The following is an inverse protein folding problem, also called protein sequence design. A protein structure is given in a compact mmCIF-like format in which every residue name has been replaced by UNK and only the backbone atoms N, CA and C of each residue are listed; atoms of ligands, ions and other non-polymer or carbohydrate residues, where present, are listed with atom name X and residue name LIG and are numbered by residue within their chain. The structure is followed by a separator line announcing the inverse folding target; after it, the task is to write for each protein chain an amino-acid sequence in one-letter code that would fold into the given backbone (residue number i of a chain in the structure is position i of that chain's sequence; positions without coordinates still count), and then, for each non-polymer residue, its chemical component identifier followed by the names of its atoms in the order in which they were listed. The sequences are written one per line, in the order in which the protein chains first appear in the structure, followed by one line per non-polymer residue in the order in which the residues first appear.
data_IF_852195672244
#
_entry.id   IF_852195672244
#
_cell.length_a   1.000
_cell.length_b   1.000
_cell.length_c   1.000
_cell.angle_alpha   90.00
_cell.angle_beta   90.00
_cell.angle_gamma   90.00
#
_symmetry.space_group_name_H-M   'P 1'
#
loop_
_entity.id
_entity.type
_entity.pdbx_description
1 polymer ?
#
# COMPACT_ATOMS: atom_id res chain seq x y z
N UNK A 1 28.87 1.86 -9.03
CA UNK A 1 29.60 1.82 -9.76
C UNK A 1 31.11 2.92 -9.89
N UNK A 2 32.38 2.21 -10.67
CA UNK A 2 33.06 1.36 -10.12
C UNK A 2 34.02 1.32 -8.87
N UNK A 3 34.24 0.29 -8.32
CA UNK A 3 35.51 0.41 -7.64
C UNK A 3 36.87 -0.83 -8.48
N UNK A 4 37.83 -0.04 -8.11
CA UNK A 4 39.38 -0.86 -8.49
C UNK A 4 39.49 -1.15 -7.42
N UNK A 5 39.78 -2.34 -6.84
CA UNK A 5 40.90 -2.94 -7.49
C UNK A 5 42.12 -3.43 -6.56
N UNK A 6 42.18 -3.83 -5.72
CA UNK A 6 43.52 -4.14 -4.88
C UNK A 6 43.22 -6.05 -4.85
N UNK A 7 44.91 -6.50 -4.87
CA UNK A 7 45.27 -7.54 -5.17
C UNK A 7 45.99 -7.54 -3.85
N UNK A 8 46.69 -9.01 -2.92
CA UNK A 8 47.75 -9.42 -2.81
C UNK A 8 47.84 -11.18 -3.06
N UNK A 9 48.42 -11.89 -3.33
CA UNK A 9 49.73 -12.53 -3.18
C UNK A 9 49.73 -13.47 -2.47
N UNK A 10 50.03 -14.72 -3.32
CA UNK A 10 50.22 -16.20 -3.40
C UNK A 10 51.60 -16.05 -3.66
N UNK A 11 52.39 -16.87 -3.03
CA UNK A 11 53.59 -18.33 -2.98
C UNK A 11 54.18 -18.31 -1.48
N UNK A 12 55.36 -19.35 -1.06
CA UNK A 12 55.00 -20.59 -2.04
C UNK A 12 54.47 -22.03 -0.63
N UNK A 13 54.23 -22.76 -1.51
CA UNK A 13 54.11 -24.46 -1.00
C UNK A 13 55.29 -25.26 -1.29
N UNK A 14 55.61 -25.81 -0.16
CA UNK A 14 57.13 -26.85 0.15
C UNK A 14 56.24 -28.16 -0.30
N UNK A 15 57.05 -29.31 -1.39
CA UNK A 15 57.01 -30.72 -1.51
C UNK A 15 57.64 -30.89 -0.20
N UNK A 16 57.30 -32.23 0.78
CA UNK A 16 57.36 -33.22 -0.51
C UNK A 16 56.58 -34.51 -0.39
N UNK A 17 56.80 -35.20 -1.09
CA UNK A 17 56.16 -36.66 -1.26
C UNK A 17 56.57 -37.44 -2.44
N UNK A 18 57.30 -38.35 -2.42
CA UNK A 18 57.04 -39.89 -2.83
C UNK A 18 58.30 -41.20 -1.88
N UNK A 19 57.18 -42.14 -2.70
CA UNK A 19 57.66 -43.60 -1.47
C UNK A 19 58.20 -44.62 -2.64
N UNK A 20 59.24 -45.71 -2.39
CA UNK A 20 58.96 -46.72 -2.84
C UNK A 20 60.40 -47.11 -3.83
N UNK A 21 61.01 -48.29 -3.83
CA UNK A 21 61.11 -49.69 -3.46
C UNK A 21 62.47 -50.48 -3.77
N UNK A 22 62.62 -51.70 -3.51
CA UNK A 22 63.02 -52.83 -3.12
C UNK A 22 65.07 -52.88 -3.31
N UNK A 23 65.52 -53.68 -2.75
CA UNK A 23 65.84 -54.79 -3.24
C UNK A 23 67.26 -55.07 -2.75
N UNK A 24 67.79 -56.44 -2.48
CA UNK A 24 68.43 -57.12 -1.15
C UNK A 24 70.22 -56.94 -2.01
N UNK A 25 70.92 -57.41 -0.83
CA UNK A 25 72.18 -58.31 -1.24
C UNK A 25 72.65 -59.65 -1.59
N UNK A 26 73.15 -59.85 -2.55
CA UNK A 26 72.84 -61.07 -2.32
C UNK A 26 73.78 -62.42 -1.63
N UNK A 27 73.82 -63.32 -1.46
CA UNK A 27 74.16 -65.06 -1.02
C UNK A 27 75.15 -64.97 -2.02
N UNK A 28 76.35 -65.55 -1.77
CA UNK A 28 77.12 -66.08 -2.44
C UNK A 28 78.41 -67.24 -1.56
N UNK A 29 77.68 -68.56 -1.88
CA UNK A 29 78.52 -69.75 -1.27
C UNK A 29 79.29 -70.18 -1.92
N UNK A 30 80.51 -70.95 -1.56
CA UNK A 30 81.13 -71.86 -2.06
C UNK A 30 82.62 -71.48 -2.76
N UNK A 31 83.78 -71.96 -3.22
CA UNK A 31 83.79 -73.79 -3.05
C UNK A 31 85.63 -74.10 -2.73
N UNK A 32 86.06 -75.20 -2.44
CA UNK A 32 87.41 -76.17 -2.85
C UNK A 32 88.17 -75.77 -2.41
N UNK A 33 89.52 -76.89 -2.11
CA UNK A 33 90.41 -76.92 -2.04
C UNK A 33 91.26 -78.22 -0.80
N UNK A 34 90.97 -79.65 -0.58
CA UNK A 34 91.51 -80.61 -1.14
C UNK A 34 92.98 -80.80 -1.37
N UNK A 35 93.40 -81.48 -0.42
CA UNK A 35 94.64 -82.72 -0.71
C UNK A 35 94.90 -82.98 1.04
N UNK A 36 94.61 -84.67 1.10
CA UNK A 36 95.36 -85.87 0.78
C UNK A 36 96.36 -86.13 0.37
N UNK A 37 97.58 -86.55 1.47
CA UNK A 37 98.65 -87.24 0.50
C UNK A 37 98.72 -88.10 2.10
N UNK A 38 98.49 -89.61 1.52
CA UNK A 38 98.90 -90.52 2.39
C UNK A 38 99.93 -91.36 2.00
N UNK A 39 100.78 -92.07 2.81
CA UNK A 39 101.14 -93.51 2.42
C UNK A 39 102.51 -93.27 2.06
N UNK A 40 103.55 -94.68 2.63
CA UNK A 40 104.59 -95.46 2.22
C UNK A 40 105.90 -95.00 1.71
N UNK A 41 107.14 -95.76 2.10
CA UNK A 41 107.90 -97.02 1.91
C UNK A 41 108.76 -97.56 2.32
N UNK A 42 109.34 -98.47 2.99
CA UNK A 42 110.65 -99.47 2.48
C UNK A 42 111.72 -98.91 2.44
N UNK A 43 112.82 -99.33 2.93
CA UNK A 43 114.11 -99.72 2.20
C UNK A 43 115.52 -99.69 3.07
N UNK A 44 115.81 -100.48 3.88
CA UNK A 44 116.52 -102.19 3.66
C UNK A 44 118.17 -101.68 3.00
N UNK A 45 119.45 -101.60 3.66
CA UNK A 45 120.66 -102.33 3.19
C UNK A 45 121.16 -102.63 4.72
N UNK A 46 121.16 -103.93 5.26
CA UNK A 46 122.08 -105.05 5.37
C UNK A 46 123.37 -104.91 5.96
N UNK A 47 123.54 -105.82 6.80
CA UNK A 47 124.57 -106.65 7.53
C UNK A 47 125.86 -105.44 8.50
N UNK A 48 126.26 -105.99 9.72
CA UNK A 48 126.48 -107.29 9.82
C UNK A 48 126.01 -107.25 11.81
N UNK A 49 126.28 -108.75 12.46
CA UNK A 49 126.63 -109.38 13.75
C UNK A 49 126.49 -108.68 15.10
N UNK A 50 125.19 -109.31 15.95
CA UNK A 50 125.59 -109.70 16.99
C UNK A 50 125.52 -108.90 18.23
N UNK A 51 124.32 -108.43 18.74
CA UNK A 51 124.17 -107.86 20.51
C UNK A 51 122.87 -107.26 20.75
N UNK A 52 122.12 -106.88 20.34
CA UNK A 52 121.50 -105.93 21.12
C UNK A 52 119.72 -106.06 21.19
N UNK A 53 119.26 -106.90 21.91
CA UNK A 53 117.96 -107.57 21.83
C UNK A 53 117.35 -106.74 23.08
N UNK A 54 117.69 -106.13 24.32
CA UNK A 54 117.51 -105.92 25.39
C UNK A 54 116.80 -103.93 25.50
N UNK A 55 117.91 -103.19 25.20
CA UNK A 55 118.06 -101.90 24.91
C UNK A 55 116.35 -101.19 24.12
N UNK A 56 116.39 -102.15 22.82
CA UNK A 56 115.38 -101.77 21.73
C UNK A 56 113.83 -102.18 22.55
N UNK A 57 113.78 -102.62 23.72
CA UNK A 57 112.59 -102.78 24.69
C UNK A 57 112.08 -101.60 25.22
N UNK A 58 113.56 -101.21 25.98
CA UNK A 58 113.15 -99.96 26.88
C UNK A 58 113.20 -98.80 26.06
N UNK A 59 113.66 -98.59 24.92
CA UNK A 59 113.37 -97.60 23.94
C UNK A 59 111.60 -97.44 23.58
N UNK A 60 111.43 -98.26 22.82
CA UNK A 60 109.80 -98.89 22.57
C UNK A 60 108.74 -98.51 23.63
N UNK A 61 109.20 -99.03 25.08
CA UNK A 61 108.19 -98.91 25.74
C UNK A 61 108.58 -97.30 26.46
N UNK A 62 109.78 -96.46 26.04
CA UNK A 62 109.71 -95.20 26.36
C UNK A 62 109.53 -94.58 25.10
N UNK A 63 109.12 -94.88 24.28
CA UNK A 63 108.42 -93.91 23.11
C UNK A 63 106.82 -94.02 23.15
N UNK A 64 106.44 -95.34 24.11
CA UNK A 64 104.81 -95.94 24.11
C UNK A 64 104.28 -94.80 24.70
N UNK A 65 105.07 -94.52 26.62
CA UNK A 65 104.55 -93.67 27.41
C UNK A 65 104.48 -92.48 27.01
N UNK A 66 105.72 -91.87 26.22
CA UNK A 66 105.66 -90.17 25.53
C UNK A 66 104.36 -90.58 24.72
N UNK A 67 103.95 -91.19 24.18
CA UNK A 67 102.70 -91.19 23.52
C UNK A 67 101.63 -90.88 23.60
N UNK A 68 101.62 -92.31 25.04
CA UNK A 68 100.26 -92.08 25.41
C UNK A 68 100.26 -90.83 26.32
N UNK A 69 101.26 -90.10 26.67
CA UNK A 69 101.15 -88.65 27.58
C UNK A 69 100.36 -87.57 26.64
N UNK A 70 101.48 -87.71 25.08
CA UNK A 70 100.76 -86.38 23.76
C UNK A 70 99.42 -86.80 23.95
N UNK A 71 98.93 -88.50 23.54
CA UNK A 71 97.39 -88.07 23.59
C UNK A 71 96.87 -87.83 24.87
N UNK A 72 97.01 -87.87 26.06
CA UNK A 72 96.45 -87.29 27.42
C UNK A 72 96.89 -86.00 27.25
N UNK A 73 97.25 -84.98 26.65
CA UNK A 73 97.71 -83.78 26.41
C UNK A 73 96.59 -83.28 25.83
N UNK A 74 96.73 -83.95 24.30
CA UNK A 74 95.78 -83.71 23.50
C UNK A 74 94.35 -83.91 23.63
N UNK A 75 93.83 -85.18 24.76
CA UNK A 75 92.38 -85.21 24.92
C UNK A 75 92.23 -84.39 26.08
N UNK A 76 93.23 -83.82 26.94
CA UNK A 76 92.85 -82.63 28.07
C UNK A 76 92.39 -81.05 27.46
N UNK A 77 93.58 -80.98 26.23
CA UNK A 77 93.12 -79.57 25.48
C UNK A 77 91.97 -79.84 24.51
N UNK A 78 91.47 -81.11 24.31
CA UNK A 78 90.72 -81.27 23.66
C UNK A 78 89.20 -80.92 24.65
N UNK A 79 88.67 -81.39 25.54
CA UNK A 79 88.10 -81.42 26.74
C UNK A 79 87.92 -80.05 26.88
N UNK A 80 88.89 -79.62 27.29
CA UNK A 80 89.18 -78.04 27.63
C UNK A 80 88.82 -77.42 26.58
N UNK A 81 88.56 -77.23 25.44
CA UNK A 81 88.18 -76.17 23.79
C UNK A 81 86.87 -76.69 23.73
N UNK A 82 86.29 -78.28 24.13
CA UNK A 82 84.98 -78.56 24.01
C UNK A 82 83.85 -77.67 25.50
N UNK A 83 84.64 -77.69 26.27
CA UNK A 83 83.92 -77.31 27.57
C UNK A 83 83.55 -75.24 27.43
N UNK A 84 84.70 -75.06 26.49
CA UNK A 84 84.76 -73.43 26.57
C UNK A 84 84.19 -73.12 25.49
N UNK A 85 84.00 -74.22 23.96
CA UNK A 85 83.24 -74.39 23.14
C UNK A 85 81.35 -74.11 23.00
N UNK A 86 81.31 -75.05 24.67
CA UNK A 86 79.84 -75.08 25.14
C UNK A 86 79.37 -73.74 26.30
N UNK A 87 80.81 -73.02 26.82
CA UNK A 87 80.27 -72.15 27.24
C UNK A 87 80.00 -71.05 26.33
N UNK A 88 80.59 -70.89 25.60
CA UNK A 88 80.82 -69.90 24.54
C UNK A 88 79.04 -69.86 23.79
N UNK A 89 78.92 -71.30 23.04
CA UNK A 89 77.53 -71.21 22.42
C UNK A 89 76.26 -71.44 23.86
N UNK A 90 76.17 -71.61 25.19
CA UNK A 90 75.56 -71.28 25.96
C UNK A 90 75.59 -69.52 26.11
N UNK A 91 76.31 -68.57 26.38
CA UNK A 91 76.72 -67.34 26.37
C UNK A 91 76.03 -66.80 25.17
N UNK A 92 76.31 -67.12 23.86
CA UNK A 92 75.76 -66.83 22.66
C UNK A 92 74.33 -67.11 22.75
N UNK A 93 73.46 -68.17 23.25
CA UNK A 93 72.36 -68.50 23.51
C UNK A 93 72.00 -67.81 24.15
N UNK A 94 71.82 -67.32 25.70
CA UNK A 94 71.50 -66.46 26.43
C UNK A 94 71.41 -65.09 25.74
N UNK A 95 72.29 -64.60 25.35
CA UNK A 95 72.29 -63.27 24.28
C UNK A 95 71.72 -63.45 23.22
N UNK A 96 71.19 -64.29 22.75
CA UNK A 96 69.97 -64.67 21.45
C UNK A 96 68.66 -64.65 22.47
N UNK A 97 68.62 -65.10 23.42
CA UNK A 97 67.36 -65.27 24.04
C UNK A 97 67.13 -63.52 24.54
N UNK A 98 68.08 -63.37 25.38
CA UNK A 98 68.16 -61.76 25.39
C UNK A 98 67.36 -60.61 24.47
N UNK A 99 68.41 -61.16 23.21
CA UNK A 99 67.72 -60.23 22.57
C UNK A 99 66.72 -60.45 21.52
N UNK A 100 66.18 -61.66 21.89
CA UNK A 100 64.84 -61.34 21.32
C UNK A 100 63.73 -60.98 22.63
N UNK A 101 63.74 -60.15 23.72
CA UNK A 101 63.28 -60.22 24.94
C UNK A 101 63.36 -58.41 24.46
N UNK A 102 64.29 -57.96 24.16
CA UNK A 102 64.80 -56.59 23.93
C UNK A 102 63.88 -56.23 22.42
N UNK A 103 63.89 -57.51 21.76
CA UNK A 103 63.32 -56.88 20.33
C UNK A 103 61.46 -56.94 20.68
N UNK A 104 61.30 -57.77 21.56
CA UNK A 104 59.73 -57.42 21.97
C UNK A 104 59.54 -56.16 22.37
N UNK A 105 60.30 -55.94 23.46
CA UNK A 105 60.08 -54.12 23.98
C UNK A 105 60.10 -53.22 23.15
N UNK A 106 61.07 -53.48 21.83
CA UNK A 106 61.47 -52.58 20.68
C UNK A 106 59.89 -52.48 20.29
N UNK A 107 59.36 -53.82 19.89
CA UNK A 107 58.15 -53.85 19.15
C UNK A 107 56.96 -52.87 19.62
N UNK A 108 56.79 -53.20 21.26
CA UNK A 108 55.90 -52.67 22.24
C UNK A 108 56.02 -51.55 21.84
N UNK A 109 57.11 -50.59 21.90
CA UNK A 109 57.50 -49.15 22.02
C UNK A 109 57.43 -48.61 20.93
N UNK A 110 57.43 -49.24 19.65
CA UNK A 110 56.88 -49.11 18.20
C UNK A 110 55.54 -48.81 18.15
N UNK A 111 54.91 -49.55 18.19
CA UNK A 111 53.53 -49.84 18.95
C UNK A 111 53.02 -48.49 19.21
N UNK A 112 53.45 -47.98 20.56
CA UNK A 112 53.25 -46.76 21.23
C UNK A 112 53.46 -45.82 20.70
N UNK A 113 55.29 -45.72 19.94
CA UNK A 113 54.87 -44.60 19.22
C UNK A 113 53.99 -44.43 18.29
N UNK A 114 53.48 -45.79 17.54
CA UNK A 114 52.31 -45.73 16.20
C UNK A 114 51.15 -44.97 16.74
N UNK A 115 50.83 -45.45 17.97
CA UNK A 115 49.50 -45.09 18.76
C UNK A 115 49.57 -43.75 18.88
N UNK A 116 50.92 -42.95 19.64
CA UNK A 116 50.74 -41.66 19.95
C UNK A 116 50.73 -40.93 18.90
N UNK A 117 51.48 -41.52 17.24
CA UNK A 117 50.95 -40.47 16.36
C UNK A 117 49.78 -40.39 15.44
N UNK A 118 49.42 -41.15 15.45
CA UNK A 118 47.85 -41.56 15.39
C UNK A 118 46.83 -40.56 16.31
N UNK A 119 47.35 -40.71 17.85
CA UNK A 119 46.51 -39.67 18.26
C UNK A 119 47.17 -38.45 18.32
N UNK A 120 48.06 -37.85 18.09
CA UNK A 120 48.47 -36.59 17.60
C UNK A 120 47.70 -35.89 16.44
N UNK A 121 47.73 -37.00 15.44
CA UNK A 121 47.03 -36.53 13.78
C UNK A 121 46.05 -36.43 14.08
N UNK A 122 45.07 -37.49 14.81
CA UNK A 122 43.43 -36.92 15.41
C UNK A 122 43.11 -36.08 15.87
N UNK A 123 44.64 -35.47 16.57
CA UNK A 123 43.98 -34.08 18.33
C UNK A 123 44.07 -33.25 16.57
N UNK A 124 45.18 -33.04 15.59
CA UNK A 124 45.28 -32.12 14.73
C UNK A 124 44.23 -32.06 14.06
N UNK A 125 43.12 -33.19 13.52
CA UNK A 125 42.18 -33.05 12.76
C UNK A 125 40.83 -32.27 13.27
N UNK A 126 40.87 -32.99 14.77
CA UNK A 126 39.87 -32.21 15.74
C UNK A 126 40.12 -30.83 16.10
N UNK A 127 41.35 -30.52 15.86
CA UNK A 127 41.70 -29.23 16.09
C UNK A 127 41.36 -28.33 14.73
N UNK A 128 41.95 -28.98 13.65
CA UNK A 128 41.30 -28.02 12.21
C UNK A 128 39.56 -28.17 12.02
N UNK A 129 39.17 -28.86 12.26
CA UNK A 129 37.87 -29.06 12.98
C UNK A 129 36.80 -27.83 13.18
N UNK A 130 37.57 -27.77 14.49
CA UNK A 130 37.12 -26.72 15.57
C UNK A 130 37.60 -25.22 14.94
N UNK A 131 38.59 -25.28 14.46
CA UNK A 131 38.96 -23.89 14.07
C UNK A 131 38.24 -23.88 12.82
N UNK A 132 37.69 -24.40 11.83
CA UNK A 132 36.79 -24.41 10.67
C UNK A 132 35.58 -23.98 10.58
N UNK A 133 35.21 -24.47 12.09
CA UNK A 133 33.44 -24.83 12.87
C UNK A 133 33.40 -23.28 13.51
N UNK A 134 34.35 -22.77 13.72
CA UNK A 134 34.11 -21.57 14.83
C UNK A 134 34.48 -20.54 13.71
N UNK A 135 35.15 -20.46 12.29
CA UNK A 135 34.69 -19.53 11.64
C UNK A 135 33.90 -19.56 10.44
N UNK A 136 33.13 -20.44 10.70
CA UNK A 136 31.51 -20.87 9.93
C UNK A 136 30.81 -20.45 11.16
N UNK A 137 31.05 -20.63 12.38
CA UNK A 137 30.15 -19.88 12.98
C UNK A 137 29.96 -17.87 12.84
N UNK A 138 31.77 -17.68 13.39
CA UNK A 138 31.87 -16.01 13.03
C UNK A 138 31.17 -15.53 11.35
N UNK A 139 31.25 -16.58 10.44
CA UNK A 139 30.71 -15.74 8.96
C UNK A 139 29.09 -16.35 9.04
N UNK A 140 28.73 -16.85 9.65
CA UNK A 140 27.14 -17.09 9.99
C UNK A 140 26.54 -16.18 10.87
N UNK A 141 27.51 -15.49 11.82
CA UNK A 141 27.03 -14.46 12.87
C UNK A 141 26.82 -12.93 12.76
N UNK A 142 27.94 -12.68 11.20
CA UNK A 142 28.01 -11.89 10.47
C UNK A 142 27.09 -11.60 9.61
N UNK A 143 26.44 -12.86 8.61
CA UNK A 143 25.85 -12.60 8.14
C UNK A 143 24.02 -12.44 8.81
N UNK A 144 23.94 -12.88 9.85
CA UNK A 144 22.87 -12.45 10.38
C UNK A 144 22.57 -11.11 11.15
N UNK A 145 23.69 -10.56 11.78
CA UNK A 145 23.71 -9.36 11.94
C UNK A 145 23.97 -8.32 10.20
N UNK A 146 24.22 -8.43 9.33
CA UNK A 146 24.08 -7.88 8.14
C UNK A 146 22.83 -7.94 7.62
N UNK A 147 21.93 -8.82 8.02
CA UNK A 147 20.84 -8.98 7.67
C UNK A 147 19.85 -8.20 8.49
N UNK A 148 20.07 -8.25 9.71
CA UNK A 148 19.39 -7.54 10.88
C UNK A 148 19.57 -5.86 10.59
N UNK A 149 21.22 -5.08 9.80
CA UNK A 149 21.34 -4.63 9.87
C UNK A 149 20.44 -3.67 8.47
N UNK A 150 20.38 -4.42 7.41
CA UNK A 150 19.52 -4.00 6.24
C UNK A 150 18.18 -4.06 6.07
N UNK A 151 17.26 -4.77 8.06
CA UNK A 151 16.33 -5.13 8.02
C UNK A 151 15.66 -3.64 8.82
N UNK A 152 16.63 -3.58 10.02
CA UNK A 152 16.40 -2.28 10.92
C UNK A 152 16.86 -0.92 9.43
N UNK A 153 17.26 -1.20 8.63
CA UNK A 153 17.78 0.18 7.68
C UNK A 153 16.07 0.21 6.68
N UNK A 154 15.84 -0.76 6.20
CA UNK A 154 14.49 -0.98 5.46
C UNK A 154 13.59 -0.49 6.31
N UNK A 155 13.58 -0.84 7.73
CA UNK A 155 11.86 -0.28 8.58
C UNK A 155 12.70 1.46 9.12
N UNK A 156 13.48 1.69 9.17
CA UNK A 156 14.04 3.12 9.46
C UNK A 156 13.42 3.91 7.88
N UNK A 157 13.74 3.51 6.77
CA UNK A 157 13.46 4.41 5.07
C UNK A 157 11.96 3.90 5.09
N UNK A 158 11.17 2.80 5.45
CA UNK A 158 9.71 2.89 5.59
C UNK A 158 8.91 3.50 6.74
N UNK A 159 9.54 3.68 7.65
CA UNK A 159 9.13 5.11 8.77
C UNK A 159 8.78 6.26 8.22
N UNK A 160 10.25 6.43 7.60
CA UNK A 160 10.29 7.83 7.10
C UNK A 160 9.33 8.39 6.06
N UNK A 161 9.56 7.49 5.05
CA UNK A 161 8.52 7.54 4.08
C UNK A 161 6.92 7.86 4.53
N UNK A 162 6.38 6.88 5.55
CA UNK A 162 5.16 6.76 6.15
C UNK A 162 4.91 8.64 6.63
N UNK A 163 5.89 8.69 7.41
CA UNK A 163 6.15 10.43 8.53
C UNK A 163 5.87 11.60 7.28
N UNK A 164 6.23 11.32 6.28
CA UNK A 164 6.68 12.08 4.95
C UNK A 164 5.10 12.08 4.19
N UNK A 165 4.31 10.98 4.30
CA UNK A 165 3.12 10.43 3.37
C UNK A 165 1.97 11.00 3.78
N UNK A 166 2.05 11.12 5.88
CA UNK A 166 1.20 11.48 6.27
C UNK A 166 0.99 13.37 6.18
N UNK A 167 1.79 14.13 6.12
CA UNK A 167 2.25 15.19 6.02
C UNK A 167 1.78 15.75 4.79
N UNK A 168 2.07 15.02 3.62
CA UNK A 168 1.42 15.48 2.19
C UNK A 168 -0.07 15.36 1.58
N UNK A 169 -0.27 13.97 2.74
CA UNK A 169 -1.86 13.92 2.64
C UNK A 169 -2.58 15.24 2.94
N UNK A 170 -2.15 15.49 4.32
CA UNK A 170 -2.79 16.61 4.92
C UNK A 170 -2.44 17.95 4.10
N UNK A 171 -1.46 18.24 3.40
CA UNK A 171 -1.42 19.28 2.49
C UNK A 171 -2.31 19.29 1.15
N UNK A 172 -2.63 18.01 0.85
CA UNK A 172 -3.08 18.26 -0.61
C UNK A 172 -4.42 18.24 -0.10
N UNK A 173 -5.21 17.67 0.97
CA UNK A 173 -6.33 17.95 1.61
C UNK A 173 -6.79 19.29 1.94
N UNK A 174 -5.57 20.23 2.32
CA UNK A 174 -5.67 21.50 3.09
C UNK A 174 -5.74 22.38 1.41
N UNK A 175 -5.60 22.05 0.35
CA UNK A 175 -4.85 22.55 -1.05
C UNK A 175 -6.44 22.01 -1.83
N UNK A 176 -6.94 21.04 -1.41
CA UNK A 176 -8.52 20.73 -1.98
C UNK A 176 -9.46 21.31 -1.22
N UNK A 177 -9.84 21.81 -0.03
CA UNK A 177 -10.85 22.82 0.57
C UNK A 177 -10.46 24.45 0.63
N UNK A 178 -8.85 24.66 0.27
CA UNK A 178 -8.83 26.13 -0.81
C UNK A 178 -9.46 26.13 -2.01
N UNK A 179 -9.53 25.13 -2.88
CA UNK A 179 -10.61 24.85 -3.70
C UNK A 179 -11.24 25.14 -4.05
N UNK A 180 -12.17 24.34 -3.07
CA UNK A 180 -13.38 24.50 -2.73
C UNK A 180 -14.14 25.69 -2.33
N UNK A 181 -13.49 26.13 -1.35
CA UNK A 181 -13.51 27.59 -0.71
C UNK A 181 -13.90 28.52 -1.40
N UNK A 182 -12.62 28.04 -2.57
CA UNK A 182 -12.60 29.09 -3.63
C UNK A 182 -13.81 29.24 -4.72
N UNK A 183 -14.05 28.44 -5.05
CA UNK A 183 -15.09 28.19 -6.06
C UNK A 183 -16.04 28.25 -5.62
N UNK A 184 -16.74 28.37 -3.85
CA UNK A 184 -17.98 27.87 -3.62
C UNK A 184 -18.24 30.04 -3.52
N UNK A 185 -17.13 29.85 -3.06
CA UNK A 185 -17.03 31.92 -2.89
C UNK A 185 -17.18 32.66 -4.69
N UNK A 186 -16.90 31.99 -5.61
CA UNK A 186 -17.63 32.51 -6.59
C UNK A 186 -18.44 32.19 -7.10
N UNK A 187 -19.30 30.83 -6.83
CA UNK A 187 -20.57 30.57 -7.09
C UNK A 187 -21.71 31.75 -6.26
N UNK A 188 -21.05 31.50 -5.23
CA UNK A 188 -22.03 32.68 -4.01
C UNK A 188 -21.88 34.01 -5.03
N UNK A 189 -20.81 34.90 -5.22
CA UNK A 189 -20.87 35.78 -5.98
C UNK A 189 -21.69 36.15 -7.45
N UNK A 190 -21.47 34.91 -7.92
CA UNK A 190 -22.89 34.84 -9.16
C UNK A 190 -23.52 34.81 -8.66
N UNK A 191 -24.35 34.30 -7.87
CA UNK A 191 -25.60 34.31 -7.22
C UNK A 191 -26.26 35.88 -6.85
N UNK A 192 -25.34 36.29 -6.21
CA UNK A 192 -25.59 37.59 -5.61
C UNK A 192 -25.72 38.85 -6.42
N UNK A 193 -24.71 38.54 -7.71
CA UNK A 193 -25.46 39.10 -8.91
C UNK A 193 -26.29 39.03 -9.62
N UNK A 194 -26.41 38.21 -9.65
CA UNK A 194 -28.11 37.54 -10.57
C UNK A 194 -29.31 38.42 -9.87
N UNK A 195 -28.89 38.16 -8.11
CA UNK A 195 -29.95 37.75 -7.54
C UNK A 195 -30.28 39.65 -7.33
N UNK A 196 -29.04 40.95 -7.09
CA UNK A 196 -28.95 41.71 -7.50
C UNK A 196 -29.73 42.43 -8.74
N UNK A 197 -29.42 41.84 -10.01
CA UNK A 197 -30.12 42.03 -11.01
C UNK A 197 -31.53 41.88 -11.36
N UNK A 198 -32.27 40.68 -10.34
CA UNK A 198 -33.55 40.47 -10.31
C UNK A 198 -34.36 41.09 -9.67
N UNK A 199 -33.34 42.03 -8.66
CA UNK A 199 -34.20 42.62 -7.49
C UNK A 199 -34.32 44.22 -8.41
N UNK A 200 -33.55 44.52 -8.87
CA UNK A 200 -33.49 45.74 -9.60
C UNK A 200 -34.95 45.43 -10.94
N UNK A 201 -34.59 44.82 -11.86
CA UNK A 201 -35.79 44.53 -12.35
C UNK A 201 -37.05 44.45 -11.76
N UNK A 202 -37.08 44.05 -10.60
CA UNK A 202 -38.52 43.38 -9.68
C UNK A 202 -38.67 45.11 -9.55
N UNK A 203 -38.13 45.69 -9.11
CA UNK A 203 -38.07 47.25 -8.51
C UNK A 203 -38.67 48.19 -9.84
N UNK A 204 -37.68 47.74 -11.04
CA UNK A 204 -38.60 48.59 -12.14
C UNK A 204 -39.69 48.52 -12.67
N UNK A 205 -40.36 46.91 -12.38
CA UNK A 205 -42.05 46.75 -12.92
C UNK A 205 -42.60 47.40 -11.74
N UNK A 206 -42.46 47.28 -10.25
CA UNK A 206 -43.51 47.76 -9.45
C UNK A 206 -43.57 49.10 -9.53
N UNK A 207 -42.41 49.91 -9.78
CA UNK A 207 -42.38 51.51 -10.63
C UNK A 207 -43.63 51.40 -11.92
N UNK A 208 -43.16 50.38 -12.54
CA UNK A 208 -43.95 50.79 -14.36
C UNK A 208 -45.64 50.35 -13.64
N UNK A 209 -45.68 49.37 -12.48
CA UNK A 209 -47.21 49.25 -12.35
C UNK A 209 -48.37 50.13 -11.88
N UNK A 210 -47.10 50.71 -10.55
CA UNK A 210 -47.45 52.13 -10.01
C UNK A 210 -47.67 53.29 -10.72
N UNK A 211 -47.13 52.87 -11.37
CA UNK A 211 -47.56 54.65 -13.03
C UNK A 211 -48.90 54.09 -13.92
N UNK A 212 -48.82 52.60 -13.94
CA UNK A 212 -50.19 52.37 -14.65
C UNK A 212 -51.33 52.40 -13.77
N UNK A 213 -51.44 52.04 -12.50
CA UNK A 213 -52.29 52.49 -11.76
C UNK A 213 -53.55 53.79 -11.22
N UNK A 214 -51.57 54.68 -11.51
CA UNK A 214 -51.87 55.95 -11.31
C UNK A 214 -52.67 56.66 -12.44
N UNK A 215 -52.11 56.15 -13.44
CA UNK A 215 -52.85 56.59 -15.07
C UNK A 215 -54.52 56.41 -15.28
N UNK A 216 -54.70 54.79 -14.81
CA UNK A 216 -55.96 53.78 -14.67
C UNK A 216 -57.22 54.76 -13.68
N UNK A 217 -56.45 55.50 -12.59
CA UNK A 217 -57.26 56.48 -11.64
C UNK A 217 -57.50 57.43 -12.37
N UNK A 218 -56.48 58.31 -12.94
CA UNK A 218 -56.60 59.21 -13.75
C UNK A 218 -58.04 59.21 -14.82
N UNK A 219 -57.72 58.15 -15.43
CA UNK A 219 -58.37 58.14 -16.52
C UNK A 219 -59.80 58.08 -15.92
N UNK A 220 -59.84 57.39 -14.99
CA UNK A 220 -61.71 57.03 -14.09
C UNK A 220 -61.77 57.97 -13.63
N UNK A 221 -61.10 59.09 -12.75
CA UNK A 221 -61.34 60.34 -12.56
C UNK A 221 -61.58 61.47 -13.64
N UNK A 222 -61.08 60.95 -14.94
CA UNK A 222 -61.61 61.96 -15.97
C UNK A 222 -62.75 61.36 -16.81
N UNK A 223 -63.09 60.37 -16.79
CA UNK A 223 -64.72 59.53 -17.20
C UNK A 223 -65.84 60.11 -16.45
N UNK A 224 -65.87 59.97 -14.76
CA UNK A 224 -66.22 60.21 -14.20
C UNK A 224 -66.80 61.94 -14.11
N UNK A 225 -65.90 63.15 -13.75
CA UNK A 225 -66.10 64.54 -14.57
C UNK A 225 -66.95 64.39 -15.32
N UNK A 226 -66.20 63.82 -16.43
CA UNK A 226 -67.19 63.69 -18.34
C UNK A 226 -68.46 63.46 -18.19
N UNK A 227 -68.84 62.13 -17.29
CA UNK A 227 -70.26 61.78 -16.87
C UNK A 227 -70.94 62.90 -16.14
N UNK A 228 -70.52 63.39 -15.34
CA UNK A 228 -71.15 64.41 -14.22
C UNK A 228 -71.57 65.30 -15.12
N UNK A 229 -70.66 65.63 -16.01
CA UNK A 229 -70.70 67.11 -16.96
C UNK A 229 -71.94 66.51 -18.29
N UNK A 230 -71.61 65.46 -18.88
CA UNK A 230 -72.93 65.13 -19.67
C UNK A 230 -74.50 64.95 -19.23
N UNK A 231 -74.54 64.63 -17.61
CA UNK A 231 -75.56 64.93 -16.81
C UNK A 231 -76.38 66.13 -16.30
N UNK A 232 -75.11 66.95 -16.20
CA UNK A 232 -75.59 68.55 -16.28
C UNK A 232 -75.93 69.21 -17.44
N UNK A 233 -75.40 68.76 -18.69
CA UNK A 233 -76.05 69.21 -19.98
C UNK A 233 -77.12 68.52 -20.50
N UNK A 234 -77.55 67.63 -20.10
CA UNK A 234 -79.02 66.51 -20.31
C UNK A 234 -79.80 67.63 -19.60
N UNK A 235 -79.64 67.52 -18.37
CA UNK A 235 -80.60 68.31 -17.34
C UNK A 235 -81.22 69.58 -18.06
N UNK A 236 -80.09 70.44 -18.25
CA UNK A 236 -79.64 71.77 -18.81
C UNK A 236 -80.96 72.00 -20.46
N UNK A 237 -80.29 70.61 -21.11
CA UNK A 237 -81.24 70.35 -22.28
C UNK A 237 -82.84 70.10 -22.07
N UNK A 238 -82.82 69.27 -21.18
CA UNK A 238 -84.41 68.86 -20.65
C UNK A 238 -85.16 70.40 -20.16
N UNK A 239 -83.72 71.26 -19.39
CA UNK A 239 -84.93 72.43 -19.54
C UNK A 239 -85.26 73.60 -19.97
N UNK A 240 -83.97 73.91 -20.79
CA UNK A 240 -84.20 74.39 -22.26
C UNK A 240 -85.82 73.97 -22.99
N UNK A 241 -86.09 72.61 -23.07
CA UNK A 241 -87.12 72.09 -24.20
C UNK A 241 -88.09 72.56 -23.19
N UNK A 242 -88.08 71.77 -22.32
CA UNK A 242 -88.92 72.06 -21.21
C UNK A 242 -89.91 74.04 -21.86
N UNK A 243 -88.76 74.69 -21.43
CA UNK A 243 -89.22 76.23 -21.53
C UNK A 243 -89.75 76.74 -22.98
N UNK A 244 -89.26 75.80 -24.16
CA UNK A 244 -89.52 76.12 -25.72
C UNK A 244 -91.37 75.11 -25.39
N UNK A 245 -91.16 74.52 -25.00
CA UNK A 245 -92.68 73.17 -25.08
C UNK A 245 -93.89 74.70 -24.45
N UNK A 246 -93.28 74.83 -23.05
CA UNK A 246 -94.12 76.01 -22.50
C UNK A 246 -94.58 77.22 -23.49
N UNK A 247 -93.73 77.83 -23.97
CA UNK A 247 -93.48 78.96 -25.13
C UNK A 247 -94.29 78.62 -26.34
N UNK A 248 -94.06 77.08 -26.79
CA UNK A 248 -94.73 77.07 -27.61
C UNK A 248 -96.52 76.84 -27.67
N UNK A 249 -96.38 76.04 -26.60
CA UNK A 249 -98.02 75.93 -25.69
C UNK A 249 -98.64 77.50 -25.57
N UNK A 250 -97.81 78.55 -25.30
CA UNK A 250 -98.18 80.27 -24.81
C UNK A 250 -98.23 80.45 -26.38
N UNK A 251 -97.78 80.58 -27.17
CA UNK A 251 -97.81 80.87 -28.53
C UNK A 251 -99.31 79.72 -29.16
N UNK A 252 -99.63 78.95 -28.96
CA UNK A 252 -101.03 78.22 -29.54
C UNK A 252 -102.00 78.62 -29.25
N UNK A 253 -101.70 78.98 -27.56
CA UNK A 253 -102.67 79.52 -26.92
C UNK A 253 -103.25 80.92 -27.38
N UNK A 254 -102.68 81.83 -27.71
CA UNK A 254 -102.90 83.38 -28.39
C UNK A 254 -102.71 83.08 -29.88
N UNK A 255 -103.05 82.05 -30.71
CA UNK A 255 -103.23 81.92 -31.79
C UNK A 255 -104.88 81.00 -32.29
N UNK A 256 -105.79 81.58 -32.77
CA UNK A 256 -106.90 80.94 -33.12
C UNK A 256 -106.59 81.51 -34.56
N UNK A 257 -107.41 80.16 -35.08
CA UNK A 257 -106.56 79.97 -36.27
C UNK A 257 -107.10 80.45 -37.54
N UNK A 258 -106.44 81.06 -38.51
CA UNK A 258 -106.34 81.52 -39.65
C UNK A 258 -105.26 81.07 -41.13
N UNK A 259 -106.20 80.30 -41.62
CA UNK A 259 -105.43 79.97 -43.28
C UNK A 259 -104.53 79.11 -43.29
N UNK A 260 -105.05 77.75 -44.14
CA UNK A 260 -104.17 76.98 -45.02
C UNK A 260 -103.36 78.13 -46.36
N UNK A 261 -102.54 78.06 -46.61
CA UNK A 261 -102.29 77.89 -47.83
C UNK A 261 -100.41 77.72 -47.96
N UNK A 262 -100.12 76.51 -48.65
CA UNK A 262 -99.14 76.40 -50.08
C UNK A 262 -97.81 76.72 -49.57
N UNK A 263 -96.73 76.38 -50.56
CA UNK A 263 -95.70 76.22 -51.07
C UNK A 263 -94.64 75.67 -50.15
N UNK A 264 -93.98 74.61 -50.25
CA UNK A 264 -92.85 74.78 -51.93
C UNK A 264 -91.98 75.63 -51.56
N UNK A 265 -90.59 75.26 -51.48
CA UNK A 265 -89.04 75.10 -52.52
C UNK A 265 -88.12 74.81 -51.34
N UNK A 266 -87.22 73.87 -51.88
CA UNK A 266 -86.09 74.00 -52.15
C UNK A 266 -85.38 74.49 -51.01
N UNK A 267 -84.05 73.71 -50.74
CA UNK A 267 -82.92 73.70 -51.47
C UNK A 267 -81.54 72.22 -50.95
N UNK A 268 -81.23 71.77 -51.53
CA UNK A 268 -79.74 71.17 -51.53
C UNK A 268 -78.90 71.97 -51.05
N UNK A 269 -77.63 71.13 -50.53
CA UNK A 269 -76.36 70.90 -50.05
C UNK A 269 -75.95 70.46 -49.12
N UNK A 270 -75.19 69.24 -49.16
CA UNK A 270 -74.08 69.46 -49.61
C UNK A 270 -72.47 69.80 -48.91
N UNK A 271 -72.19 68.97 -48.03
CA UNK A 271 -70.86 69.37 -47.52
C UNK A 271 -69.68 67.72 -47.11
N UNK A 272 -69.73 67.05 -47.68
CA UNK A 272 -68.50 66.39 -47.15
C UNK A 272 -67.06 67.22 -46.93
N UNK A 273 -66.35 66.91 -45.94
CA UNK A 273 -65.02 67.46 -46.53
C UNK A 273 -64.10 66.86 -44.61
N UNK A 274 -62.91 66.32 -44.85
CA UNK A 274 -62.29 65.12 -45.69
C UNK A 274 -61.68 64.65 -44.83
N UNK A 275 -60.78 63.74 -45.62
CA UNK A 275 -59.94 62.51 -45.49
C UNK A 275 -58.59 63.50 -45.81
N UNK A 276 -57.49 63.64 -44.88
CA UNK A 276 -56.42 64.08 -44.79
C UNK A 276 -55.22 62.83 -44.83
N UNK A 277 -54.83 62.40 -46.02
CA UNK A 277 -53.60 61.87 -46.04
C UNK A 277 -52.83 62.61 -46.47
N UNK A 278 -51.52 63.44 -46.01
CA UNK A 278 -50.30 63.43 -46.12
C UNK A 278 -49.16 64.38 -45.51
N UNK A 279 -47.84 63.87 -45.54
CA UNK A 279 -47.03 62.71 -45.89
C UNK A 279 -45.65 62.94 -45.02
N UNK A 280 -45.21 61.78 -45.17
CA UNK A 280 -43.67 61.63 -44.75
C UNK A 280 -42.97 62.65 -45.50
N UNK A 281 -41.74 62.97 -44.51
CA UNK A 281 -40.35 63.74 -45.58
C UNK A 281 -39.68 62.55 -44.75
N UNK A 282 -39.08 61.52 -45.55
CA UNK A 282 -37.86 60.68 -45.58
C UNK A 282 -36.34 62.07 -45.65
N UNK A 283 -35.40 61.96 -45.19
CA UNK A 283 -34.07 62.04 -45.42
C UNK A 283 -32.75 61.63 -44.72
N UNK A 284 -32.66 60.30 -45.03
CA UNK A 284 -31.07 60.00 -45.14
C UNK A 284 -29.84 60.09 -44.10
N UNK A 285 -29.23 58.82 -43.32
CA UNK A 285 -28.28 58.40 -44.04
C UNK A 285 -27.80 56.86 -43.20
N UNK A 286 -27.20 56.23 -43.77
CA UNK A 286 -27.06 54.69 -43.61
C UNK A 286 -25.93 53.77 -42.69
N UNK A 287 -26.45 52.41 -42.60
CA UNK A 287 -25.48 51.41 -43.00
C UNK A 287 -24.27 51.10 -41.52
N UNK A 288 -24.63 50.20 -40.76
CA UNK A 288 -24.01 48.84 -40.96
C UNK A 288 -24.60 47.94 -40.23
N UNK A 289 -24.94 46.52 -40.46
CA UNK A 289 -25.53 45.75 -39.78
C UNK A 289 -24.36 44.47 -39.32
N UNK A 290 -24.50 43.79 -38.04
CA UNK A 290 -24.34 42.84 -37.89
C UNK A 290 -25.41 41.78 -36.70
N UNK A 291 -26.05 40.94 -36.53
CA UNK A 291 -27.24 41.11 -36.03
C UNK A 291 -27.21 40.43 -34.59
N UNK A 292 -28.47 40.29 -33.69
CA UNK A 292 -28.54 39.80 -32.57
C UNK A 292 -29.99 39.08 -32.70
N UNK A 293 -29.66 37.81 -31.78
CA UNK A 293 -30.56 36.76 -31.58
C UNK A 293 -32.06 37.25 -31.13
N UNK A 294 -32.68 36.47 -31.78
CA UNK A 294 -34.69 37.00 -31.24
C UNK A 294 -34.81 35.82 -30.20
N UNK A 295 -35.39 36.97 -28.76
CA UNK A 295 -35.97 36.24 -27.59
C UNK A 295 -37.23 36.84 -27.63
N UNK A 296 -38.61 37.04 -28.01
CA UNK A 296 -39.98 36.73 -27.93
C UNK A 296 -40.13 37.34 -26.79
N UNK A 297 -40.95 38.58 -26.99
CA UNK A 297 -41.85 39.36 -26.10
C UNK A 297 -43.57 39.27 -26.67
N UNK A 298 -44.48 38.62 -26.25
CA UNK A 298 -45.75 37.54 -27.01
C UNK A 298 -46.76 38.66 -26.92
N UNK A 299 -47.14 38.66 -28.37
CA UNK A 299 -48.63 39.41 -29.20
C UNK A 299 -49.82 38.73 -28.58
N UNK A 300 -50.88 39.58 -27.75
CA UNK A 300 -52.09 38.35 -27.40
C UNK A 300 -52.47 38.26 -29.00
N UNK A 301 -52.91 36.75 -28.81
CA UNK A 301 -53.73 36.01 -29.61
C UNK A 301 -54.91 36.77 -30.40
N UNK A 302 -55.49 37.22 -31.36
CA UNK A 302 -56.74 36.20 -32.08
C UNK A 302 -56.26 35.09 -32.27
N UNK A 303 -57.16 34.19 -32.13
CA UNK A 303 -57.46 32.80 -32.48
C UNK A 303 -57.49 32.29 -34.38
N UNK A 304 -57.31 31.37 -34.21
CA UNK A 304 -57.69 30.39 -35.09
C UNK A 304 -56.03 30.46 -36.34
N UNK A 305 -54.75 29.72 -35.82
CA UNK A 305 -54.59 28.27 -36.73
C UNK A 305 -53.07 28.53 -35.53
N UNK A 306 -53.29 27.30 -34.87
CA UNK A 306 -51.81 26.73 -34.38
C UNK A 306 -51.86 25.77 -34.91
N UNK A 307 -50.20 26.27 -35.17
CA UNK A 307 -49.59 25.04 -36.11
C UNK A 307 -49.17 23.81 -35.42
N UNK A 308 -49.63 22.51 -35.72
CA UNK A 308 -48.92 21.58 -34.91
C UNK A 308 -47.92 21.33 -34.70
N UNK A 309 -46.79 21.87 -35.33
CA UNK A 309 -45.36 21.86 -34.88
C UNK A 309 -45.29 22.97 -33.60
N UNK A 310 -45.93 24.02 -33.09
CA UNK A 310 -45.67 24.70 -31.66
C UNK A 310 -46.31 23.66 -31.01
N UNK A 311 -47.26 23.06 -31.06
CA UNK A 311 -47.80 21.92 -29.77
C UNK A 311 -46.81 20.91 -30.07
N UNK A 312 -46.04 20.40 -30.66
CA UNK A 312 -45.55 19.10 -30.86
C UNK A 312 -44.07 19.54 -29.58
N UNK A 313 -43.28 20.75 -30.13
CA UNK A 313 -42.10 21.27 -29.40
C UNK A 313 -42.92 21.80 -28.00
N UNK A 314 -44.13 22.35 -27.42
CA UNK A 314 -44.64 22.56 -26.18
C UNK A 314 -44.12 20.84 -25.34
N UNK A 315 -45.06 20.05 -26.01
CA UNK A 315 -45.65 18.38 -25.85
C UNK A 315 -44.06 18.06 -25.28
N UNK A 316 -43.07 18.12 -26.12
CA UNK A 316 -41.54 17.66 -25.77
C UNK A 316 -41.15 18.66 -24.16
N UNK A 317 -40.86 19.87 -24.20
CA UNK A 317 -40.78 20.79 -23.44
C UNK A 317 -41.47 20.47 -22.20
N UNK A 318 -42.66 20.32 -22.10
CA UNK A 318 -43.57 19.46 -20.84
C UNK A 318 -42.89 18.09 -20.22
N UNK A 319 -42.91 17.48 -21.30
CA UNK A 319 -42.25 15.97 -21.26
C UNK A 319 -41.04 15.96 -20.62
N UNK A 320 -40.12 17.13 -20.82
CA UNK A 320 -38.74 17.25 -20.43
C UNK A 320 -38.73 17.42 -18.93
N UNK A 321 -39.06 18.73 -18.75
CA UNK A 321 -39.87 19.32 -17.47
C UNK A 321 -40.26 18.26 -16.37
N UNK A 322 -41.19 17.37 -16.82
CA UNK A 322 -41.95 16.52 -16.01
C UNK A 322 -40.53 15.51 -15.96
N UNK A 323 -40.15 14.81 -16.92
CA UNK A 323 -38.99 14.43 -16.42
C UNK A 323 -38.15 14.75 -15.14
N UNK A 324 -37.56 16.12 -15.41
CA UNK A 324 -36.99 16.76 -14.34
C UNK A 324 -37.30 16.71 -13.03
N UNK A 325 -38.62 17.37 -12.76
CA UNK A 325 -39.18 17.27 -11.68
C UNK A 325 -39.52 16.01 -11.59
N UNK A 326 -39.58 15.17 -11.99
CA UNK A 326 -39.27 13.58 -11.40
C UNK A 326 -38.21 13.06 -10.83
N UNK A 327 -36.78 12.88 -11.28
CA UNK A 327 -35.64 13.52 -10.85
C UNK A 327 -35.44 14.08 -9.76
N UNK A 328 -35.54 15.44 -9.76
CA UNK A 328 -35.81 16.26 -8.52
C UNK A 328 -36.09 15.91 -7.66
N UNK A 329 -37.95 14.96 -7.51
CA UNK A 329 -38.42 14.85 -6.54
C UNK A 329 -37.67 13.75 -6.12
N UNK A 330 -37.04 12.46 -6.84
CA UNK A 330 -36.24 11.45 -6.35
C UNK A 330 -34.89 11.94 -5.67
N UNK A 331 -34.22 12.91 -5.92
CA UNK A 331 -33.12 12.59 -5.53
C UNK A 331 -33.54 13.64 -3.51
N UNK A 332 -34.27 14.62 -3.75
CA UNK A 332 -35.11 15.01 -2.27
C UNK A 332 -35.50 13.97 -1.52
N UNK A 333 -36.23 13.09 -2.04
CA UNK A 333 -36.82 11.62 -1.28
C UNK A 333 -35.17 11.17 -0.91
N UNK A 334 -34.07 10.90 -1.78
CA UNK A 334 -33.26 10.10 -1.49
C UNK A 334 -32.04 11.21 -0.34
N UNK A 335 -32.11 12.13 -0.24
CA UNK A 335 -31.68 13.22 0.43
C UNK A 335 -32.55 13.37 1.95
N UNK A 336 -33.51 13.41 1.84
CA UNK A 336 -34.56 12.81 2.86
C UNK A 336 -34.24 11.70 3.66
N UNK A 337 -34.12 10.30 2.98
CA UNK A 337 -34.16 9.53 3.53
C UNK A 337 -32.56 9.32 3.96
N UNK A 338 -31.68 9.57 3.49
CA UNK A 338 -30.54 9.78 3.73
C UNK A 338 -29.89 10.67 4.90
N UNK A 339 -30.62 11.89 5.12
CA UNK A 339 -30.62 12.84 6.10
C UNK A 339 -31.29 11.91 7.50
N UNK A 340 -32.53 10.94 7.41
CA UNK A 340 -33.16 10.50 8.40
C UNK A 340 -32.13 9.51 9.06
N UNK A 341 -31.43 8.82 8.21
CA UNK A 341 -30.59 7.39 8.54
C UNK A 341 -29.45 8.18 8.98
N UNK A 342 -28.54 9.18 8.63
CA UNK A 342 -27.38 10.32 9.69
C UNK A 342 -27.65 9.96 10.89
N UNK A 343 -29.39 10.53 10.85
CA UNK A 343 -29.23 11.12 12.24
C UNK A 343 -30.18 10.12 13.13
N UNK A 344 -30.14 8.72 12.62
CA UNK A 344 -30.26 7.44 13.54
C UNK A 344 -29.08 6.91 13.83
N UNK A 345 -27.94 7.07 12.81
CA UNK A 345 -26.76 6.56 13.18
C UNK A 345 -25.83 7.39 14.29
N UNK A 346 -26.17 9.04 14.54
CA UNK A 346 -25.93 9.71 15.43
C UNK A 346 -26.76 9.41 16.57
N UNK A 347 -27.54 8.93 16.85
CA UNK A 347 -28.38 8.92 17.68
C UNK A 347 -27.88 7.78 18.62
N UNK A 348 -27.81 6.30 17.52
CA UNK A 348 -27.16 5.12 17.86
C UNK A 348 -25.50 5.75 18.71
N UNK A 349 -24.81 5.98 18.18
CA UNK A 349 -23.53 6.39 18.81
C UNK A 349 -23.40 7.19 19.78
N UNK A 350 -24.21 7.96 20.25
CA UNK A 350 -24.44 9.10 21.03
C UNK A 350 -25.27 8.23 22.15
N UNK A 351 -25.83 7.07 22.09
CA UNK A 351 -26.46 5.99 22.97
C UNK A 351 -25.40 5.54 23.81
N UNK A 352 -24.72 4.70 22.66
CA UNK A 352 -23.41 3.96 22.95
C UNK A 352 -22.16 4.23 23.94
N UNK A 353 -21.95 5.47 23.18
CA UNK A 353 -21.66 6.96 24.35
C UNK A 353 -21.69 6.73 25.55
N UNK A 354 -23.14 7.40 25.60
CA UNK A 354 -23.41 7.51 27.08
C UNK A 354 -23.45 6.63 27.83
N UNK A 355 -23.91 4.93 27.61
CA UNK A 355 -24.14 3.51 27.80
C UNK A 355 -22.51 3.23 28.61
N UNK A 356 -21.45 3.82 27.97
CA UNK A 356 -19.95 3.23 27.91
C UNK A 356 -19.27 4.44 29.35
N UNK A 357 -19.69 5.73 29.24
CA UNK A 357 -20.05 6.48 30.41
C UNK A 357 -20.45 5.88 31.14
N UNK A 358 -21.35 5.65 31.26
CA UNK A 358 -22.07 4.83 32.46
C UNK A 358 -21.74 4.20 33.29
N UNK A 359 -21.15 3.10 32.22
CA UNK A 359 -21.04 1.97 33.11
C UNK A 359 -19.19 1.74 33.42
N UNK A 360 -18.80 3.01 32.92
CA UNK A 360 -17.39 3.32 33.51
C UNK A 360 -17.23 3.88 35.13
N UNK A 361 -18.70 5.12 35.14
CA UNK A 361 -18.92 5.89 35.83
C UNK A 361 -19.62 4.89 37.36
N UNK A 362 -20.12 3.84 37.04
CA UNK A 362 -20.98 2.80 38.03
C UNK A 362 -19.58 2.09 38.29
N UNK A 363 -18.73 1.41 37.36
CA UNK A 363 -17.11 1.00 37.90
C UNK A 363 -16.80 1.58 38.81
N UNK A 364 -16.81 3.03 38.84
CA UNK A 364 -15.81 3.84 39.63
C UNK A 364 -16.89 3.77 41.24
N UNK A 365 -18.25 4.51 41.23
CA UNK A 365 -18.97 4.12 42.09
C UNK A 365 -18.63 2.46 42.96
N UNK A 366 -18.79 1.64 42.24
CA UNK A 366 -18.13 0.57 42.83
C UNK A 366 -17.03 0.21 43.63
N UNK A 367 -16.02 0.59 42.75
CA UNK A 367 -14.29 0.81 43.77
C UNK A 367 -14.32 1.70 44.36
N UNK A 368 -15.31 2.50 44.74
CA UNK A 368 -15.52 3.28 45.70
C UNK A 368 -16.02 3.13 46.85
N UNK A 369 -17.20 2.40 46.29
CA UNK A 369 -17.81 1.81 47.71
C UNK A 369 -16.92 0.64 47.85
N UNK A 370 -16.38 -0.10 47.54
CA UNK A 370 -15.05 -1.25 47.64
C UNK A 370 -14.12 -0.83 48.16
N UNK A 371 -13.68 0.37 48.41
CA UNK A 371 -12.47 0.70 49.33
C UNK A 371 -12.35 0.66 50.50
N UNK A 372 -11.56 -0.07 51.42
CA UNK A 372 -11.69 -0.25 52.81
C UNK A 372 -11.60 1.20 53.56
N UNK A 373 -12.47 1.42 54.62
CA UNK A 373 -12.49 2.57 55.10
C UNK A 373 -10.97 2.55 56.10
N UNK A 374 -9.97 2.61 55.92
CA UNK A 374 -8.81 3.26 56.72
C UNK A 374 -8.98 4.29 57.54
N UNK A 375 -9.23 4.68 58.82
CA UNK A 375 -9.53 5.86 59.39
C UNK A 375 -8.24 6.37 59.51
N UNK A 376 -7.57 7.43 59.45
CA UNK A 376 -6.35 8.24 59.36
C UNK A 376 -6.67 9.73 59.11
N UNK A 377 -7.04 10.48 59.90
CA UNK A 377 -6.51 10.84 60.48
C UNK A 377 -6.30 12.36 59.39
N UNK A 378 -7.03 13.63 59.37
CA UNK A 378 -6.40 15.10 59.50
C UNK A 378 -7.26 16.11 59.29
N UNK A 379 -7.45 16.57 60.61
CA UNK A 379 -7.83 17.70 60.57
C UNK A 379 -7.38 18.81 59.99
N UNK A 380 -7.76 19.59 59.69
CA UNK A 380 -7.92 20.65 59.74
C UNK A 380 -8.02 21.92 58.39
N UNK A 381 -9.20 22.84 58.83
CA UNK A 381 -9.59 24.57 57.90
C UNK A 381 -10.64 23.88 56.95
N UNK A 382 -11.33 25.10 56.83
CA UNK A 382 -12.57 25.68 57.87
C UNK A 382 -13.41 26.35 56.67
N UNK A 383 -14.49 26.46 57.57
CA UNK A 383 -15.62 27.42 57.40
C UNK A 383 -16.35 27.70 56.03
N UNK A 384 -17.63 27.25 56.27
CA UNK A 384 -18.81 28.62 55.66
C UNK A 384 -19.61 27.63 54.99
N UNK A 385 -20.94 27.72 55.39
CA UNK A 385 -22.02 28.07 54.23
C UNK A 385 -22.97 26.62 54.51
N UNK A 386 -24.22 26.39 55.08
CA UNK A 386 -25.18 25.80 54.63
C UNK A 386 -25.90 26.40 53.48
N UNK A 387 -26.26 25.76 52.66
CA UNK A 387 -27.28 25.88 51.57
C UNK A 387 -27.91 24.56 51.19
N UNK A 388 -28.74 24.39 51.42
CA UNK A 388 -29.45 22.54 50.60
C UNK A 388 -29.79 23.34 49.55
N UNK A 389 -29.16 22.75 48.46
CA UNK A 389 -29.78 23.14 46.63
C UNK A 389 -29.31 22.66 45.74
N UNK A 390 -29.96 21.37 45.52
CA UNK A 390 -29.41 20.79 43.72
C UNK A 390 -28.26 21.21 43.36
N UNK A 391 -27.12 20.18 43.82
CA UNK A 391 -25.74 20.25 42.90
C UNK A 391 -26.32 19.19 41.90
N UNK A 392 -26.76 19.49 40.91
CA UNK A 392 -26.44 19.18 39.24
C UNK A 392 -24.78 19.06 39.66
N UNK A 393 -24.68 16.86 39.44
CA UNK A 393 -23.52 16.52 39.75
C UNK A 393 -22.30 17.33 38.95
N UNK A 394 -21.62 17.77 39.16
CA UNK A 394 -20.42 18.20 38.95
C UNK A 394 -19.75 17.16 38.26
N UNK A 395 -19.36 16.95 37.22
CA UNK A 395 -18.99 15.84 36.54
C UNK A 395 -17.36 15.18 36.96
N UNK A 396 -17.44 14.32 37.95
CA UNK A 396 -16.49 13.22 38.52
C UNK A 396 -15.62 13.90 37.30
N UNK A 397 -14.25 14.35 37.72
CA UNK A 397 -13.20 14.64 36.22
C UNK A 397 -13.09 13.49 36.10
N UNK A 398 -13.33 12.82 35.08
CA UNK A 398 -12.49 11.19 34.97
C UNK A 398 -10.33 11.42 35.12
N UNK A 399 -10.68 10.50 35.82
CA UNK A 399 -9.06 10.34 36.02
C UNK A 399 -8.26 10.03 34.49
N UNK A 400 -7.39 10.05 33.96
CA UNK A 400 -6.49 9.65 33.28
C UNK A 400 -6.56 8.32 32.61
N UNK A 401 -7.12 7.82 33.92
CA UNK A 401 -6.86 6.20 34.21
C UNK A 401 -8.20 5.75 33.81
N UNK A 402 -9.46 6.35 34.18
CA UNK A 402 -10.65 6.18 33.84
C UNK A 402 -10.75 6.41 32.30
N UNK A 403 -9.78 7.23 31.36
CA UNK A 403 -10.52 7.93 30.63
C UNK A 403 -9.68 6.21 29.35
N UNK A 404 -8.54 6.37 29.81
CA UNK A 404 -7.64 4.98 29.35
C UNK A 404 -8.87 3.73 29.23
N UNK A 405 -9.60 3.31 30.67
CA UNK A 405 -10.54 2.18 30.62
C UNK A 405 -11.80 2.53 29.45
N UNK A 406 -12.18 3.71 29.47
CA UNK A 406 -13.58 4.01 28.86
C UNK A 406 -12.90 4.15 27.44
N UNK A 407 -11.49 4.27 27.08
CA UNK A 407 -11.29 3.83 25.52
C UNK A 407 -11.28 2.62 25.25
N UNK A 408 -10.20 2.03 26.19
CA UNK A 408 -10.41 0.37 26.00
C UNK A 408 -11.81 -0.15 26.03
N UNK A 409 -13.48 -0.14 26.75
CA UNK A 409 -14.61 -0.43 26.70
C UNK A 409 -15.31 -0.01 25.87
N UNK A 410 -15.11 1.07 24.80
CA UNK A 410 -15.39 1.75 23.85
C UNK A 410 -14.27 0.86 23.25
N UNK A 411 -13.31 0.28 22.87
CA UNK A 411 -12.73 -0.29 21.24
C UNK A 411 -12.85 -1.69 21.59
N UNK A 412 -13.69 -2.73 22.70
CA UNK A 412 -14.16 -3.59 23.06
C UNK A 412 -15.92 -3.47 22.80
N UNK A 413 -16.50 -2.67 21.98
CA UNK A 413 -17.83 -2.51 21.65
C UNK A 413 -17.78 -2.63 20.32
N UNK A 414 -17.68 -3.81 19.49
CA UNK A 414 -17.36 -4.28 18.15
C UNK A 414 -18.86 -3.32 17.73
N UNK A 415 -20.04 -2.87 17.76
CA UNK A 415 -21.03 -2.10 17.26
C UNK A 415 -20.10 -0.78 17.34
N UNK A 416 -19.58 -0.06 18.04
CA UNK A 416 -18.93 1.07 17.91
C UNK A 416 -17.81 1.03 16.77
N UNK A 417 -17.06 0.12 16.91
CA UNK A 417 -15.95 -0.29 15.82
C UNK A 417 -16.92 -0.46 14.66
N UNK A 418 -17.59 -0.77 14.21
CA UNK A 418 -18.48 -0.68 12.56
C UNK A 418 -18.96 0.12 12.50
N UNK A 419 -19.88 1.07 13.74
CA UNK A 419 -20.12 2.60 12.86
C UNK A 419 -19.45 3.54 12.57
N UNK A 420 -18.08 3.29 13.61
CA UNK A 420 -16.73 4.38 13.16
C UNK A 420 -16.28 3.75 11.80
N UNK A 421 -16.34 2.32 11.62
CA UNK A 421 -15.41 2.12 10.59
C UNK A 421 -15.82 2.36 9.30
N UNK A 422 -17.40 2.13 9.29
CA UNK A 422 -18.24 2.17 8.03
C UNK A 422 -18.22 4.38 8.03
N UNK A 423 -18.07 5.22 9.00
CA UNK A 423 -17.66 6.68 8.74
C UNK A 423 -16.48 7.09 8.58
N UNK A 424 -15.49 6.45 8.89
CA UNK A 424 -13.82 6.54 8.86
C UNK A 424 -13.66 6.22 7.22
N UNK A 425 -14.26 5.20 6.87
CA UNK A 425 -13.97 4.42 5.34
C UNK A 425 -15.67 4.13 4.84
N UNK A 426 -16.08 5.48 4.39
CA UNK A 426 -16.91 5.34 3.81
C UNK A 426 -16.94 4.35 2.33
N UNK A 427 -17.11 3.27 2.59
CA UNK A 427 -17.14 2.32 1.48
C UNK A 427 -17.85 2.82 0.09
N UNK A 428 -17.08 3.82 -1.03
CA UNK A 428 -16.96 4.45 -1.98
C UNK A 428 -17.84 3.09 -2.65
N UNK A 429 -19.19 3.47 -2.79
CA UNK A 429 -19.34 2.64 -3.89
C UNK A 429 -19.24 3.45 -5.33
N UNK A 430 -17.88 3.36 -5.18
CA UNK A 430 -17.61 3.35 -7.02
C UNK A 430 -18.33 2.43 -7.90
N UNK A 431 -18.97 2.64 -8.70
CA UNK A 431 -19.15 1.55 -9.96
C UNK A 431 -18.18 1.40 -10.80
N UNK A 432 -16.90 0.98 -9.73
CA UNK A 432 -16.11 0.28 -10.45
C UNK A 432 -16.19 -1.37 -9.94
N UNK A 433 -16.69 -2.56 -11.33
CA UNK A 433 -17.02 -3.69 -11.15
C UNK A 433 -15.95 -4.42 -10.46
N UNK A 434 -14.04 -3.85 -10.33
CA UNK A 434 -13.35 -4.72 -9.89
C UNK A 434 -13.33 -4.45 -8.64
N UNK A 435 -14.09 -3.62 -7.61
CA UNK A 435 -13.96 -3.82 -6.08
C UNK A 435 -14.90 -4.46 -4.95
N UNK A 436 -16.32 -4.31 -6.22
CA UNK A 436 -17.44 -5.01 -5.71
C UNK A 436 -17.63 -6.67 -5.27
N UNK A 437 -16.33 -7.39 -5.85
CA UNK A 437 -16.53 -8.85 -5.65
C UNK A 437 -17.59 -9.55 -6.34
N UNK A 438 -18.86 -8.83 -7.71
CA UNK A 438 -19.47 -9.48 -8.01
C UNK A 438 -18.72 -9.87 -9.23
N UNK A 439 -18.65 -11.29 -9.47
CA UNK A 439 -17.93 -11.67 -10.41
C UNK A 439 -18.60 -11.33 -11.99
N UNK A 440 -17.70 -10.70 -12.61
CA UNK A 440 -18.57 -10.47 -13.65
C UNK A 440 -18.82 -11.62 -14.52
N UNK A 441 -19.53 -11.58 -15.33
CA UNK A 441 -20.46 -12.82 -16.36
C UNK A 441 -19.18 -13.25 -17.59
N UNK A 442 -18.93 -13.96 -18.04
CA UNK A 442 -18.03 -14.58 -18.53
C UNK A 442 -18.08 -13.48 -19.79
N UNK A 443 -19.52 -13.77 -20.24
CA UNK A 443 -20.02 -12.70 -21.52
C UNK A 443 -19.44 -11.17 -21.22
N UNK A 444 -19.58 -10.57 -20.10
CA UNK A 444 -18.99 -8.99 -20.48
C UNK A 444 -17.06 -9.42 -20.52
N UNK A 445 -16.70 -10.56 -19.94
CA UNK A 445 -15.29 -10.27 -20.27
C UNK A 445 -15.06 -10.58 -21.61
N UNK A 446 -15.67 -11.93 -22.04
CA UNK A 446 -15.84 -11.29 -24.05
C UNK A 446 -16.27 -10.96 -24.47
N UNK A 447 -16.62 -9.61 -24.26
CA UNK A 447 -17.00 -8.58 -24.95
C UNK A 447 -16.13 -7.82 -24.45
N UNK A 448 -15.38 -7.54 -23.94
CA UNK A 448 -14.27 -6.55 -23.35
C UNK A 448 -13.18 -6.57 -23.81
N UNK A 449 -12.45 -8.56 -24.55
CA UNK A 449 -11.84 -8.58 -25.29
C UNK A 449 -12.20 -8.77 -26.65
N UNK A 450 -13.04 -8.91 -27.26
CA UNK A 450 -13.44 -8.57 -28.42
C UNK A 450 -13.36 -6.92 -28.96
N UNK A 451 -13.49 -6.40 -28.15
CA UNK A 451 -13.11 -4.51 -28.00
C UNK A 451 -11.69 -4.17 -28.55
N UNK A 452 -11.14 -5.01 -27.75
CA UNK A 452 -9.61 -4.79 -27.54
C UNK A 452 -9.13 -5.37 -28.74
N UNK A 453 -9.75 -6.57 -29.49
CA UNK A 453 -9.22 -7.14 -30.76
C UNK A 453 -9.79 -6.35 -31.88
N UNK A 454 -10.75 -5.57 -31.84
CA UNK A 454 -10.99 -4.86 -32.85
C UNK A 454 -10.35 -3.27 -33.03
N UNK A 455 -9.90 -2.84 -32.08
CA UNK A 455 -9.46 -1.54 -32.02
C UNK A 455 -7.59 -2.09 -32.42
N UNK A 456 -7.27 -3.76 -32.64
CA UNK A 456 -5.77 -3.46 -32.93
C UNK A 456 -5.74 -3.70 -34.47
N UNK A 457 -6.84 -3.95 -35.09
CA UNK A 457 -6.89 -4.81 -36.34
C UNK A 457 -7.20 -2.99 -37.34
N UNK A 458 -7.20 -2.25 -36.70
CA UNK A 458 -7.78 -0.85 -37.54
C UNK A 458 -6.10 0.30 -37.92
N UNK A 459 -5.60 0.06 -36.78
CA UNK A 459 -4.49 0.75 -37.25
C UNK A 459 -2.91 -0.27 -37.84
N UNK A 460 -3.61 -1.20 -39.15
CA UNK A 460 -2.48 -1.84 -39.60
C UNK A 460 -2.27 -1.21 -41.18
N UNK A 461 -3.76 -0.91 -41.60
CA UNK A 461 -3.73 -0.64 -42.87
C UNK A 461 -3.59 0.49 -43.33
N UNK A 462 -2.05 0.97 -43.43
CA UNK A 462 -1.68 2.16 -44.23
C UNK A 462 -0.62 2.10 -44.94
N UNK A 463 -1.04 1.15 -46.46
CA UNK A 463 -0.43 0.86 -47.42
C UNK A 463 0.10 1.76 -48.54
N UNK A 464 1.32 2.17 -48.48
CA UNK A 464 1.88 3.42 -49.47
C UNK A 464 1.83 3.20 -50.77
N UNK A 465 0.70 3.83 -51.54
CA UNK A 465 0.57 3.94 -52.98
C UNK A 465 1.50 5.33 -53.81
N UNK A 466 2.39 5.11 -54.44
CA UNK A 466 3.43 5.69 -54.86
C UNK A 466 2.89 5.10 -56.91
N UNK A 467 2.31 5.74 -57.17
CA UNK A 467 2.27 5.73 -58.92
C UNK A 467 2.54 6.88 -59.62
N UNK A 468 3.83 6.72 -59.90
CA UNK A 468 4.31 7.44 -61.44
C UNK A 468 3.69 7.74 -62.69
N UNK A 469 3.23 8.61 -63.08
CA UNK A 469 3.58 9.10 -64.67
C UNK A 469 2.17 9.02 -65.58
N UNK A 470 2.29 10.49 -65.36
CA UNK A 470 1.90 11.17 -67.31
C UNK A 470 1.36 12.68 -66.44
#
# INVERSE_FOLDING_TARGET
MPLKGLKPGKSPQRKPGNLEETAAPRFRSKILGLSVAGDASTGASDREEHGESQENKDYVTQLEQELTRRQESYVRRERQYKVRISELEAQLNESRAKKTKESTVDATMDKLRQMHRSIMESVDQVQDRTSKILQEQEKDLLRAFRARLYSVQEELESEKNKTDDGASAWIEKSKQLETEVEWTKELADRLDRLNQSLTRENQRLKTQFATQENDREYLVKQLVTVKKDNVRLRNEYEEVKQQLEALKDDRDRYSSPHTAIGGSLSSSSTSALPRVHSPSPQLLSPGLMVPRPNTALGSMSSPATATPEADTRYKEIIKRQKRLLEVERRNLQQVRTAYKTELHHRTELEMILKECIQDVRAEIAQVASSAPATPTVRKLDRSGSQNGGFTTAEPLRLTLTDRQRLIEKLLAKERLLNLLTTKAFPIRHSKDPLLSGDALSPEEITRMYADVAGLTERAGGGETDVGEGM
#
